data_IF_847448701166
#
_entry.id   IF_847448701166
#
_cell.length_a   1.000
_cell.length_b   1.000
_cell.length_c   1.000
_cell.angle_alpha   90.00
_cell.angle_beta   90.00
_cell.angle_gamma   90.00
#
_symmetry.space_group_name_H-M   'P 1'
#
loop_
_entity.id
_entity.type
_entity.pdbx_description
1 polymer ?
#
# COMPACT_ATOMS: atom_id res chain seq x y z
N UNK A 1 0.14 7.49 -12.33
CA UNK A 1 1.04 5.70 -11.85
C UNK A 1 -0.08 5.03 -11.24
N UNK A 2 -0.34 3.57 -12.14
CA UNK A 2 -1.34 2.98 -11.24
C UNK A 2 -0.39 2.22 -9.66
N UNK A 3 -0.83 1.96 -8.49
CA UNK A 3 -0.66 1.62 -7.74
C UNK A 3 -0.56 -0.09 -7.99
N UNK A 4 0.63 -0.68 -7.79
CA UNK A 4 1.65 -1.84 -7.96
C UNK A 4 0.22 -2.52 -6.65
N UNK A 5 0.18 -2.57 -5.98
CA UNK A 5 -0.89 -3.20 -4.31
C UNK A 5 -1.99 -2.91 -5.23
N UNK A 6 -2.61 -2.58 -5.94
CA UNK A 6 -3.67 -2.85 -6.65
C UNK A 6 -3.90 -3.99 -7.93
N UNK A 7 -3.01 -4.99 -7.90
CA UNK A 7 -3.31 -6.28 -8.66
C UNK A 7 -2.16 -6.27 -9.69
N UNK A 8 -2.25 -7.08 -10.37
CA UNK A 8 -1.37 -7.77 -11.37
C UNK A 8 -0.61 -8.60 -11.09
N UNK A 9 0.50 -8.67 -12.73
CA UNK A 9 1.78 -9.32 -12.71
C UNK A 9 2.69 -9.08 -11.48
N UNK A 10 2.63 -8.23 -11.13
CA UNK A 10 4.44 -7.81 -9.64
C UNK A 10 3.40 -8.60 -8.59
N UNK A 11 2.65 -8.52 -8.18
CA UNK A 11 1.62 -9.06 -7.55
C UNK A 11 1.91 -10.59 -7.21
N UNK A 12 1.00 -11.31 -8.22
CA UNK A 12 0.91 -12.23 -8.56
C UNK A 12 2.45 -13.44 -8.59
N UNK A 13 3.67 -12.69 -9.12
CA UNK A 13 4.86 -13.16 -8.96
C UNK A 13 5.28 -12.91 -7.48
N UNK A 14 4.98 -11.78 -7.13
CA UNK A 14 5.66 -11.41 -5.47
C UNK A 14 5.06 -13.03 -4.53
N UNK A 15 3.38 -13.03 -4.52
CA UNK A 15 2.95 -14.19 -3.81
C UNK A 15 3.13 -15.51 -4.39
N UNK A 16 3.69 -15.63 -5.64
CA UNK A 16 4.29 -16.80 -6.12
C UNK A 16 5.76 -17.42 -5.50
N UNK A 17 6.37 -16.31 -5.16
CA UNK A 17 7.51 -16.78 -4.84
C UNK A 17 7.91 -16.87 -3.28
N UNK A 18 6.85 -15.91 -2.65
CA UNK A 18 6.53 -16.25 -1.15
C UNK A 18 5.58 -17.67 -0.68
N UNK A 19 5.18 -18.31 -1.45
CA UNK A 19 4.49 -19.57 -1.71
C UNK A 19 5.79 -20.45 -1.98
N UNK A 20 6.94 -20.35 -3.07
CA UNK A 20 7.81 -21.38 -2.97
C UNK A 20 8.57 -21.11 -2.32
N UNK A 21 9.06 -20.13 -1.91
CA UNK A 21 10.11 -20.04 -0.75
C UNK A 21 9.61 -20.57 0.72
N UNK A 22 8.41 -20.56 1.22
CA UNK A 22 7.94 -21.47 2.02
C UNK A 22 7.83 -22.74 1.83
N UNK A 23 7.70 -23.41 0.50
CA UNK A 23 7.73 -24.57 0.24
C UNK A 23 8.98 -25.57 0.37
N UNK A 24 10.19 -24.27 -0.11
CA UNK A 24 11.27 -25.09 0.17
C UNK A 24 12.00 -24.70 2.05
N UNK A 25 11.08 -24.24 2.66
CA UNK A 25 10.96 -23.90 4.69
C UNK A 25 11.79 -23.43 4.59
N UNK A 26 11.52 -22.33 3.73
CA UNK A 26 12.18 -20.56 4.15
C UNK A 26 11.19 -19.67 5.25
N UNK A 27 11.36 -19.48 5.91
CA UNK A 27 10.27 -18.78 7.03
C UNK A 27 9.90 -17.08 6.22
N UNK A 28 9.30 -16.95 6.09
CA UNK A 28 8.40 -15.96 5.96
C UNK A 28 7.33 -15.26 6.64
N UNK A 29 7.36 -14.39 7.31
CA UNK A 29 6.18 -14.01 8.41
C UNK A 29 5.57 -12.82 8.10
N UNK A 30 6.46 -12.22 7.46
CA UNK A 30 5.79 -10.92 6.66
C UNK A 30 5.95 -10.12 5.12
N UNK A 31 5.21 -9.49 4.44
CA UNK A 31 4.91 -9.17 3.39
C UNK A 31 5.18 -7.56 3.38
N UNK A 32 6.63 -6.66 3.04
CA UNK A 32 6.09 -4.77 2.83
C UNK A 32 5.58 -4.79 1.58
N UNK A 33 4.74 -4.30 1.93
CA UNK A 33 3.71 -3.32 0.94
C UNK A 33 4.45 -1.71 0.52
N UNK A 34 4.69 -1.31 -0.46
CA UNK A 34 5.36 0.08 -0.04
C UNK A 34 4.30 1.24 -0.46
N UNK A 35 3.44 0.94 -0.68
CA UNK A 35 2.06 1.91 -1.35
C UNK A 35 2.57 3.38 -1.44
N UNK A 36 3.46 3.23 -2.56
CA UNK A 36 3.47 4.68 -3.48
C UNK A 36 2.62 4.69 -4.65
N UNK A 37 2.04 5.99 -4.08
CA UNK A 37 0.60 6.13 -4.47
C UNK A 37 0.40 7.73 -4.87
N UNK A 38 -0.65 8.33 -5.86
CA UNK A 38 -1.18 9.33 -5.89
C UNK A 38 -2.42 9.82 -5.30
N UNK A 39 -3.16 10.92 -5.71
CA UNK A 39 -4.34 11.69 -5.44
C UNK A 39 -5.46 10.59 -6.23
N UNK A 40 -4.83 10.31 -7.57
CA UNK A 40 -6.03 9.91 -7.92
C UNK A 40 -6.35 7.81 -8.02
N UNK A 41 -5.87 7.52 -6.94
CA UNK A 41 -5.82 5.92 -6.36
C UNK A 41 -7.08 5.98 -5.29
N UNK A 42 -8.03 5.33 -5.65
CA UNK A 42 -9.06 5.00 -4.50
C UNK A 42 -8.63 3.67 -3.85
N UNK A 43 -8.64 3.57 -2.55
CA UNK A 43 -8.69 2.97 -1.69
C UNK A 43 -9.75 2.38 -0.93
N UNK A 44 -10.73 1.16 -0.96
CA UNK A 44 -12.04 1.53 -0.48
C UNK A 44 -12.17 -0.46 0.04
N UNK A 45 -13.18 -0.93 1.10
CA UNK A 45 -13.17 -1.70 1.45
C UNK A 45 -14.05 -3.10 0.47
N UNK A 46 -13.11 -3.93 0.33
CA UNK A 46 -13.28 -4.63 -0.96
C UNK A 46 -12.95 -4.67 -2.31
N UNK A 47 -12.32 -3.42 -2.58
CA UNK A 47 -11.69 -3.48 -3.69
C UNK A 47 -10.32 -4.47 -4.06
N UNK A 48 -9.43 -4.46 -4.90
CA UNK A 48 -8.31 -5.57 -5.02
C UNK A 48 -7.13 -5.46 -4.11
N UNK A 49 -7.11 -3.79 -3.84
CA UNK A 49 -6.23 -3.90 -2.48
C UNK A 49 -6.22 -4.78 -1.23
N UNK A 50 -7.55 -4.71 -0.79
CA UNK A 50 -7.86 -5.28 0.51
C UNK A 50 -7.84 -6.80 -0.23
N UNK A 51 -8.47 -7.38 -1.50
CA UNK A 51 -8.39 -9.08 -1.74
C UNK A 51 -6.97 -9.69 -1.82
N UNK A 52 -6.07 -8.13 -2.28
CA UNK A 52 -4.28 -8.72 -2.24
C UNK A 52 -3.69 -8.75 -0.78
N UNK A 53 -4.01 -8.03 0.34
CA UNK A 53 -3.96 -8.02 1.63
C UNK A 53 -4.24 -9.94 1.80
N UNK A 54 -5.56 -9.87 1.43
CA UNK A 54 -6.24 -11.31 2.04
C UNK A 54 -5.33 -12.31 1.22
N UNK A 55 -5.10 -12.19 0.01
CA UNK A 55 -4.08 -13.52 -0.53
C UNK A 55 -2.75 -13.59 0.44
N UNK A 56 -1.89 -12.93 1.02
CA UNK A 56 -0.97 -13.24 1.71
C UNK A 56 -1.64 -13.27 3.40
N UNK A 57 -2.45 -13.23 3.61
CA UNK A 57 -2.68 -13.35 4.58
C UNK A 57 -3.16 -14.79 4.69
N UNK A 58 -3.74 -15.46 3.80
CA UNK A 58 -4.59 -16.66 3.96
C UNK A 58 -3.02 -17.56 3.55
N UNK A 59 -2.01 -17.37 2.95
CA UNK A 59 -1.11 -17.81 3.32
C UNK A 59 0.17 -17.94 4.63
N UNK A 60 -0.68 -17.10 5.54
CA UNK A 60 -0.07 -17.06 6.80
C UNK A 60 1.30 -15.90 6.68
N UNK A 61 0.95 -15.11 5.99
CA UNK A 61 1.98 -13.99 5.78
C UNK A 61 1.38 -12.52 5.90
N UNK A 62 1.83 -11.77 7.31
CA UNK A 62 1.02 -10.83 7.59
C UNK A 62 1.55 -9.72 6.57
N UNK A 63 0.65 -8.69 6.24
CA UNK A 63 0.81 -7.76 5.04
C UNK A 63 1.13 -6.11 5.96
N UNK A 64 2.10 -5.25 5.52
CA UNK A 64 2.55 -4.39 6.09
C UNK A 64 2.52 -2.95 5.22
N UNK A 65 2.10 -1.80 5.78
CA UNK A 65 2.11 -0.75 4.69
C UNK A 65 3.94 -0.08 5.13
N UNK A 66 4.63 -0.05 4.49
CA UNK A 66 6.20 0.17 4.85
C UNK A 66 6.31 1.82 4.42
N UNK A 67 5.95 1.98 3.19
CA UNK A 67 6.59 3.64 2.73
C UNK A 67 5.34 4.45 2.18
N UNK A 68 4.99 4.37 2.97
CA UNK A 68 3.37 5.40 2.48
C UNK A 68 3.22 6.65 1.94
N UNK A 69 3.11 6.50 0.80
CA UNK A 69 3.42 8.10 0.10
C UNK A 69 2.41 8.37 -0.97
N UNK A 70 1.79 9.60 -0.70
CA UNK A 70 0.81 9.85 -1.96
C UNK A 70 1.20 11.34 -2.32
N UNK A 71 1.31 11.13 -4.03
CA UNK A 71 1.80 12.09 -4.42
C UNK A 71 0.92 12.66 -5.32
N UNK A 72 1.00 14.81 -5.05
CA UNK A 72 -0.22 15.65 -5.74
C UNK A 72 0.69 15.95 -7.38
N UNK A 73 -0.13 16.21 -7.83
CA UNK A 73 0.45 17.01 -8.89
C UNK A 73 0.72 18.38 -8.85
N UNK A 74 2.32 18.72 -8.94
CA UNK A 74 2.53 19.61 -9.07
C UNK A 74 2.94 20.49 -10.46
N UNK A 75 2.43 21.80 -10.78
CA UNK A 75 3.68 22.65 -11.56
C UNK A 75 4.29 23.54 -11.38
N UNK A 76 5.60 23.74 -11.75
CA UNK A 76 6.24 25.08 -11.65
C UNK A 76 6.22 25.47 -9.70
N UNK A 77 6.70 23.95 -9.20
CA UNK A 77 6.54 24.31 -7.60
C UNK A 77 4.71 24.85 -7.17
N UNK A 78 3.85 25.09 -7.92
CA UNK A 78 3.09 24.77 -7.31
C UNK A 78 1.42 23.98 -7.46
N UNK A 79 0.71 23.44 -6.72
CA UNK A 79 -0.48 22.32 -6.94
C UNK A 79 -0.66 22.85 -7.76
N UNK A 80 -1.52 21.34 -9.33
CA UNK A 80 -1.85 21.84 -10.35
C UNK A 80 -3.17 21.85 -10.16
N UNK A 81 -4.12 21.63 -8.58
CA UNK A 81 -5.44 21.52 -8.28
C UNK A 81 -4.90 21.62 -6.52
N UNK A 82 -6.04 23.16 -6.13
CA UNK A 82 -5.89 23.15 -4.43
C UNK A 82 -6.95 21.83 -3.62
N UNK A 83 -7.77 21.37 -4.65
CA UNK A 83 -8.85 20.25 -3.98
C UNK A 83 -7.75 19.24 -3.86
N UNK A 84 -6.37 18.85 -4.56
CA UNK A 84 -5.96 17.83 -4.33
C UNK A 84 -5.39 17.63 -2.72
N UNK A 85 -4.75 18.53 -2.10
CA UNK A 85 -4.89 18.46 -0.75
C UNK A 85 -6.06 17.82 0.18
N UNK A 86 -6.45 18.07 0.00
CA UNK A 86 -8.27 17.37 0.40
C UNK A 86 -8.19 16.09 -0.08
N UNK A 87 -7.90 15.52 -1.19
CA UNK A 87 -8.32 14.30 -1.56
C UNK A 87 -6.90 13.55 -1.14
N UNK A 88 -6.04 13.90 -0.85
CA UNK A 88 -4.66 13.11 -0.01
C UNK A 88 -5.10 12.90 1.46
N UNK A 89 -5.81 14.60 2.38
CA UNK A 89 -6.34 14.07 3.28
C UNK A 89 -7.10 12.65 3.19
N UNK A 90 -7.99 12.74 2.42
CA UNK A 90 -8.81 11.74 2.18
C UNK A 90 -8.67 9.90 1.86
N UNK A 91 -7.15 9.99 1.46
CA UNK A 91 -6.41 9.10 1.33
C UNK A 91 -5.83 8.59 2.12
N UNK A 92 -4.95 9.35 2.62
CA UNK A 92 -4.77 8.77 3.84
C UNK A 92 -5.73 8.30 4.76
N UNK A 93 -6.84 8.58 5.30
CA UNK A 93 -7.60 8.54 5.63
C UNK A 93 -8.21 6.79 5.76
N UNK A 94 -8.11 6.79 4.18
CA UNK A 94 -8.89 5.61 4.07
C UNK A 94 -7.30 4.31 3.88
N UNK A 95 -6.19 4.58 3.86
CA UNK A 95 -5.22 3.81 3.59
C UNK A 95 -4.85 3.22 5.53
N UNK A 96 -5.53 4.28 6.47
CA UNK A 96 -5.26 4.27 8.22
C UNK A 96 -6.42 3.06 8.28
N UNK A 97 -8.02 3.65 7.26
CA UNK A 97 -8.84 2.18 7.64
C UNK A 97 -8.46 0.81 7.02
N UNK A 98 -7.66 0.87 6.06
CA UNK A 98 -7.32 -0.53 5.27
C UNK A 98 -6.29 -1.14 6.23
N UNK A 99 -5.12 -0.24 6.89
CA UNK A 99 -4.04 -1.20 7.92
C UNK A 99 -5.08 -1.51 9.28
N UNK A 100 -6.25 -0.37 9.37
CA UNK A 100 -6.98 -1.12 11.11
C UNK A 100 -8.29 -2.31 10.80
N UNK A 101 -8.77 -2.31 9.69
CA UNK A 101 -8.95 -3.62 9.12
C UNK A 101 -8.58 -4.85 8.94
N UNK A 102 -7.08 -4.68 8.72
CA UNK A 102 -6.43 -6.02 9.18
C UNK A 102 -5.37 -5.77 10.43
N UNK A 103 -5.77 -5.50 10.97
CA UNK A 103 -5.13 -4.73 12.65
C UNK A 103 -4.30 -6.33 13.00
N UNK A 104 -5.01 -7.44 12.92
CA UNK A 104 -4.31 -8.53 13.53
C UNK A 104 -3.13 -9.06 12.80
N UNK A 105 -3.08 -8.60 11.39
CA UNK A 105 -2.09 -8.88 10.60
C UNK A 105 -1.54 -8.19 10.01
N UNK A 106 -2.08 -6.98 10.58
CA UNK A 106 -0.71 -5.36 9.63
C UNK A 106 -0.07 -4.99 10.92
N UNK A 107 1.09 -5.08 11.52
CA UNK A 107 1.22 -4.08 12.59
C UNK A 107 2.12 -3.22 12.02
N UNK A 108 2.10 -2.85 10.86
CA UNK A 108 2.93 -1.58 10.77
C UNK A 108 2.13 -0.62 9.53
N UNK A 109 2.12 0.40 10.18
CA UNK A 109 2.18 1.32 9.17
C UNK A 109 2.95 2.79 9.18
N UNK A 110 3.54 2.23 8.49
CA UNK A 110 4.81 3.52 8.02
C UNK A 110 4.41 4.40 6.76
N UNK A 111 4.90 5.24 6.88
CA UNK A 111 4.96 6.86 5.82
C UNK A 111 6.48 6.80 5.35
N UNK A 112 7.27 6.83 4.26
CA UNK A 112 8.17 7.40 3.70
C UNK A 112 8.17 9.02 3.75
N UNK A 113 9.18 9.25 5.15
CA UNK A 113 9.74 10.57 5.88
C UNK A 113 8.55 11.18 6.29
N UNK A 114 8.73 12.13 7.16
CA UNK A 114 7.51 12.75 7.83
C UNK A 114 7.85 14.41 7.73
N UNK A 115 8.02 14.92 6.62
CA UNK A 115 8.44 16.37 5.77
C UNK A 115 8.25 16.10 3.92
N UNK A 116 7.44 16.89 3.44
CA UNK A 116 7.30 16.81 1.82
C UNK A 116 8.72 17.80 1.46
N UNK A 117 9.51 18.40 2.30
CA UNK A 117 10.60 19.02 1.88
C UNK A 117 12.18 18.09 1.69
N UNK A 118 11.92 16.74 1.76
CA UNK A 118 12.85 15.27 1.41
C UNK A 118 12.30 14.70 0.84
N UNK A 119 11.42 15.06 0.20
CA UNK A 119 10.21 13.66 -0.51
C UNK A 119 10.59 13.68 -1.88
#
# INVERSE_FOLDING_TARGET
>A
MLSWEAGGWKIEKALEVVVWLKSEGVPIDEFGMQWHINVSTSVAPGDMHYQIAQCFINENVNVMVTELRISVPMRDGSLVNSDDLERQAALFRSMLRYILHFSSHSPIFGTWSCTDRYN
#
